data_IF_504061185377
#
_entry.id   IF_504061185377
#
_cell.length_a   1.000
_cell.length_b   1.000
_cell.length_c   1.000
_cell.angle_alpha   90.00
_cell.angle_beta   90.00
_cell.angle_gamma   90.00
#
_symmetry.space_group_name_H-M   'P 1'
#
loop_
_entity.id
_entity.type
_entity.pdbx_description
1 polymer ?
#
# COMPACT_ATOMS: atom_id res chain seq x y z
N UNK A 1 7.40 -3.18 -29.78
CA UNK A 1 7.70 -3.21 -28.46
C UNK A 1 6.36 -4.08 -26.89
N UNK A 2 6.81 -5.06 -26.67
CA UNK A 2 5.96 -6.28 -26.47
C UNK A 2 5.86 -5.58 -25.26
N UNK A 3 4.38 -5.33 -24.89
CA UNK A 3 3.71 -4.80 -23.60
C UNK A 3 3.17 -6.13 -22.71
N UNK A 4 4.44 -6.52 -21.90
CA UNK A 4 3.34 -7.95 -21.52
C UNK A 4 3.89 -7.48 -19.84
N UNK A 5 3.15 -6.92 -19.39
CA UNK A 5 2.75 -7.30 -17.68
C UNK A 5 2.26 -8.42 -17.69
N UNK A 6 2.53 -9.19 -17.18
CA UNK A 6 1.82 -10.90 -16.84
C UNK A 6 0.94 -10.41 -16.06
N UNK A 7 -0.58 -10.47 -16.51
CA UNK A 7 -1.81 -10.39 -15.50
C UNK A 7 -1.47 -11.10 -14.24
N UNK A 8 -0.95 -12.15 -13.73
CA UNK A 8 -0.08 -12.53 -12.51
C UNK A 8 -0.11 -11.40 -11.54
N UNK A 9 0.68 -10.38 -11.94
CA UNK A 9 1.17 -8.90 -11.39
C UNK A 9 0.12 -8.12 -10.77
N UNK A 10 -0.26 -8.00 -11.81
CA UNK A 10 -1.89 -6.91 -11.11
C UNK A 10 -2.55 -7.51 -10.30
N UNK A 11 -3.00 -9.03 -10.62
CA UNK A 11 -3.68 -9.94 -9.62
C UNK A 11 -3.29 -9.68 -8.10
N UNK A 12 -1.52 -10.19 -8.00
CA UNK A 12 -0.93 -10.05 -6.50
C UNK A 12 -1.09 -8.47 -6.47
N UNK A 13 -0.78 -7.56 -6.57
CA UNK A 13 -1.15 -5.84 -6.28
C UNK A 13 -2.68 -5.99 -5.91
N UNK A 14 -3.88 -6.37 -6.71
CA UNK A 14 -5.16 -6.85 -6.45
C UNK A 14 -5.62 -7.00 -4.37
N UNK A 15 -4.66 -8.24 -4.97
CA UNK A 15 -4.82 -9.19 -3.34
C UNK A 15 -3.86 -8.63 -2.48
N UNK A 16 -2.76 -7.51 -2.78
CA UNK A 16 -2.17 -7.16 -1.50
C UNK A 16 -3.20 -5.89 -0.71
N UNK A 17 -3.86 -5.42 -2.26
CA UNK A 17 -4.88 -4.08 -1.46
C UNK A 17 -6.06 -4.76 -0.28
N UNK A 18 -6.25 -5.72 -0.82
CA UNK A 18 -7.28 -6.48 0.04
C UNK A 18 -7.24 -7.04 0.81
N UNK A 19 -5.42 -7.25 1.58
CA UNK A 19 -4.84 -7.72 2.79
C UNK A 19 -5.09 -6.50 3.48
N UNK A 20 -4.37 -5.27 2.65
CA UNK A 20 -4.24 -4.29 3.55
C UNK A 20 -5.93 -3.54 4.45
N UNK A 21 -6.37 -4.19 3.55
CA UNK A 21 -7.96 -3.94 4.39
C UNK A 21 -8.05 -4.17 5.34
N UNK A 22 -8.10 -5.95 5.51
CA UNK A 22 -8.19 -6.62 6.12
C UNK A 22 -7.31 -6.59 7.59
N UNK A 23 -6.05 -6.22 7.60
CA UNK A 23 -5.10 -5.28 8.33
C UNK A 23 -5.76 -4.34 9.04
N UNK A 24 -5.89 -3.59 8.38
CA UNK A 24 -6.53 -2.21 9.27
C UNK A 24 -7.52 -2.62 9.84
N UNK A 25 -8.55 -3.28 9.34
CA UNK A 25 -9.50 -4.01 10.34
C UNK A 25 -9.04 -4.57 11.44
N UNK A 26 -8.35 -5.46 11.43
CA UNK A 26 -7.49 -6.25 12.67
C UNK A 26 -7.09 -5.38 13.82
N UNK A 27 -6.43 -4.04 13.12
CA UNK A 27 -6.11 -3.11 13.95
C UNK A 27 -6.98 -2.43 14.47
N UNK A 28 -8.11 -2.04 13.97
CA UNK A 28 -9.76 -1.30 14.30
C UNK A 28 -10.55 -2.28 15.10
N UNK A 29 -10.05 -3.52 15.42
CA UNK A 29 -10.51 -4.31 15.76
C UNK A 29 -9.82 -4.84 17.61
N UNK A 30 -8.36 -4.51 17.27
CA UNK A 30 -7.89 -4.71 19.09
C UNK A 30 -6.32 -5.02 18.74
N UNK A 31 -6.33 -5.50 17.39
CA UNK A 31 -5.21 -6.58 17.28
C UNK A 31 -3.93 -6.20 16.86
N UNK A 32 -3.60 -4.86 17.74
CA UNK A 32 -2.50 -3.74 17.41
C UNK A 32 -1.27 -4.08 17.12
N UNK A 33 -0.29 -4.82 17.29
CA UNK A 33 0.51 -5.52 17.46
C UNK A 33 1.14 -6.12 16.05
N UNK A 34 0.10 -7.49 16.07
CA UNK A 34 -0.20 -7.94 15.26
C UNK A 34 -0.22 -7.44 13.83
N UNK A 35 -1.49 -6.80 13.76
CA UNK A 35 -1.75 -6.17 12.73
C UNK A 35 -0.61 -4.93 12.09
N UNK A 36 -0.22 -4.37 13.11
CA UNK A 36 1.55 -3.54 12.67
C UNK A 36 2.84 -4.30 12.08
N UNK A 37 2.97 -5.68 12.44
CA UNK A 37 3.76 -6.19 11.88
C UNK A 37 3.28 -6.86 10.39
N UNK A 38 2.00 -6.92 10.39
CA UNK A 38 1.24 -7.58 9.04
C UNK A 38 1.12 -6.26 8.20
N UNK A 39 0.90 -4.97 8.31
CA UNK A 39 1.54 -3.92 7.97
C UNK A 39 2.27 -3.58 7.16
N UNK A 40 3.63 -3.78 8.18
CA UNK A 40 4.84 -3.84 7.55
C UNK A 40 5.39 -5.21 6.40
N UNK A 41 4.68 -5.98 6.63
CA UNK A 41 5.37 -6.80 5.72
C UNK A 41 4.15 -6.87 4.17
N UNK A 42 2.97 -5.64 4.67
CA UNK A 42 2.61 -6.02 2.88
C UNK A 42 3.08 -4.58 2.82
N UNK A 43 4.10 -3.94 2.69
CA UNK A 43 4.48 -2.77 2.05
C UNK A 43 5.58 -3.36 1.96
N UNK A 44 6.41 -4.51 2.62
CA UNK A 44 7.49 -4.81 1.84
C UNK A 44 6.76 -5.65 0.70
N UNK A 45 5.75 -6.10 0.84
CA UNK A 45 5.24 -7.36 -0.48
C UNK A 45 5.43 -6.53 -1.24
N UNK A 46 4.53 -5.00 -1.37
CA UNK A 46 3.99 -4.13 -2.06
C UNK A 46 5.12 -3.58 -3.44
N UNK A 47 6.32 -3.08 -2.60
CA UNK A 47 7.07 -2.66 -2.85
C UNK A 47 7.74 -3.46 -3.93
N UNK A 48 7.74 -4.97 -3.74
CA UNK A 48 8.41 -6.07 -4.52
C UNK A 48 7.50 -6.63 -5.78
N UNK A 49 6.35 -6.46 -5.47
CA UNK A 49 4.98 -6.69 -6.60
C UNK A 49 5.64 -5.42 -7.65
N UNK A 50 5.26 -3.72 -7.49
CA UNK A 50 5.57 -3.00 -7.91
C UNK A 50 6.79 -2.91 -8.55
N UNK A 51 7.73 -3.57 -7.85
CA UNK A 51 9.16 -3.50 -8.76
C UNK A 51 9.70 -4.38 -9.31
N UNK A 52 8.13 -5.54 -9.46
CA UNK A 52 8.74 -6.85 -10.32
C UNK A 52 7.58 -6.29 -11.80
N UNK A 53 6.64 -5.28 -11.28
CA UNK A 53 5.66 -4.87 -12.40
C UNK A 53 6.67 -3.87 -13.24
N UNK A 54 7.82 -3.15 -12.45
CA UNK A 54 8.76 -2.00 -13.47
C UNK A 54 9.60 -2.25 -14.23
N UNK A 55 9.70 -3.94 -14.15
CA UNK A 55 11.05 -4.65 -14.75
C UNK A 55 10.54 -4.70 -16.39
N UNK A 56 9.12 -4.82 -16.72
CA UNK A 56 8.56 -4.47 -18.00
C UNK A 56 8.08 -3.05 -18.20
N UNK A 57 7.63 -3.41 -19.67
CA UNK A 57 6.95 -1.50 -20.46
C UNK A 57 5.53 -2.59 -20.07
N UNK A 58 5.33 -1.10 -19.09
CA UNK A 58 3.75 -1.52 -18.67
C UNK A 58 2.38 -0.40 -19.90
N UNK A 59 1.47 -1.56 -20.31
CA UNK A 59 0.78 -0.57 -21.35
C UNK A 59 0.04 0.50 -20.41
N UNK A 60 -0.10 1.90 -21.09
CA UNK A 60 -1.46 2.49 -20.29
C UNK A 60 -2.63 2.51 -19.12
N UNK A 61 -3.49 1.38 -20.00
CA UNK A 61 -4.12 0.68 -19.19
C UNK A 61 -3.79 -0.12 -17.76
N UNK A 62 -2.75 -0.53 -17.82
CA UNK A 62 -1.83 -1.21 -17.14
C UNK A 62 -1.11 -0.12 -15.36
N UNK A 63 -0.79 1.00 -16.26
CA UNK A 63 -0.46 2.10 -15.07
C UNK A 63 -1.67 2.61 -14.56
N UNK A 64 -2.53 2.77 -15.46
CA UNK A 64 -4.20 3.54 -14.78
C UNK A 64 -4.27 2.69 -13.59
N UNK A 65 -4.34 0.85 -13.67
CA UNK A 65 -4.91 0.15 -12.41
C UNK A 65 -3.66 0.48 -11.64
N UNK A 66 -2.40 -0.10 -11.53
CA UNK A 66 -1.52 0.23 -10.19
C UNK A 66 -2.00 1.63 -9.73
N UNK A 67 -1.59 2.75 -10.64
CA UNK A 67 -1.80 4.33 -9.79
C UNK A 67 -3.03 4.21 -9.25
N UNK A 68 -4.60 3.58 -9.73
CA UNK A 68 -5.92 3.58 -9.23
C UNK A 68 -5.75 2.86 -7.89
N UNK A 69 -5.16 1.84 -7.44
CA UNK A 69 -4.49 0.64 -6.50
C UNK A 69 -4.15 1.64 -5.55
N UNK A 70 -2.59 2.08 -5.64
CA UNK A 70 -1.98 2.43 -5.09
C UNK A 70 -2.75 3.95 -4.66
N UNK A 71 -4.16 4.67 -4.98
CA UNK A 71 -4.64 6.00 -4.46
C UNK A 71 -5.83 5.31 -3.77
N UNK A 72 -6.22 4.02 -3.94
CA UNK A 72 -7.56 3.72 -2.81
C UNK A 72 -6.76 3.14 -1.68
N UNK A 73 -6.14 2.16 -1.42
CA UNK A 73 -5.16 1.87 -0.21
C UNK A 73 -4.93 3.14 0.44
N UNK A 74 -3.98 4.27 -0.13
CA UNK A 74 -4.14 5.73 0.65
C UNK A 74 -5.17 5.88 0.90
N UNK A 75 -6.48 5.64 0.37
CA UNK A 75 -7.46 6.66 0.41
C UNK A 75 -8.67 5.55 2.07
N UNK A 76 -8.52 4.46 1.52
CA UNK A 76 -8.59 3.68 3.10
C UNK A 76 -7.47 3.67 3.80
N UNK A 77 -6.58 4.06 3.92
CA UNK A 77 -5.76 4.49 4.96
C UNK A 77 -6.12 5.58 6.01
N UNK A 78 -6.28 6.70 4.99
CA UNK A 78 -6.89 7.90 5.51
C UNK A 78 -8.25 8.19 6.29
N UNK A 79 -9.20 7.29 5.56
CA UNK A 79 -10.70 6.90 6.53
C UNK A 79 -10.39 5.95 7.70
N UNK A 80 -9.27 5.38 7.66
CA UNK A 80 -9.15 4.58 8.97
C UNK A 80 -8.49 5.36 10.48
N UNK A 81 -7.50 6.60 9.54
CA UNK A 81 -6.92 7.30 10.12
C UNK A 81 -8.18 8.36 10.98
N UNK A 82 -9.07 8.91 10.34
CA UNK A 82 -10.55 9.75 10.94
C UNK A 82 -11.56 9.26 11.70
N UNK A 83 -11.47 7.69 11.49
CA UNK A 83 -12.08 7.12 12.34
C UNK A 83 -11.11 7.01 13.45
N UNK A 84 -10.34 6.47 13.63
CA UNK A 84 -9.03 6.68 14.85
C UNK A 84 -9.48 7.80 16.03
N UNK A 85 -9.24 9.08 14.74
CA UNK A 85 -9.14 10.04 15.70
C UNK A 85 -10.37 10.68 16.41
N UNK A 86 -11.20 10.23 15.39
CA UNK A 86 -13.03 10.59 15.92
C UNK A 86 -13.06 9.91 17.30
N UNK A 87 -12.36 9.08 17.46
CA UNK A 87 -11.96 8.47 19.12
C UNK A 87 -13.45 7.37 19.57
N UNK A 88 -13.68 6.10 18.55
CA UNK A 88 -14.19 5.15 18.82
C UNK A 88 -12.96 4.19 19.55
N UNK A 89 -12.06 4.59 19.56
CA UNK A 89 -10.70 3.43 20.57
C UNK A 89 -10.07 4.56 21.38
N UNK A 90 -9.79 4.39 22.91
CA UNK A 90 -8.61 5.11 23.62
C UNK A 90 -7.70 4.00 23.69
N UNK A 91 -6.61 4.01 22.41
CA UNK A 91 -5.41 3.54 22.87
C UNK A 91 -4.80 4.17 23.76
N UNK A 92 -3.88 3.76 24.40
CA UNK A 92 -3.01 4.34 25.46
C UNK A 92 -2.46 5.73 24.32
N UNK A 93 -2.08 6.57 25.11
CA UNK A 93 -2.29 7.65 24.18
C UNK A 93 -0.89 7.95 22.87
N UNK A 94 0.08 7.29 23.43
CA UNK A 94 1.43 7.28 22.98
C UNK A 94 1.42 5.89 21.69
N UNK A 95 0.76 5.03 22.17
CA UNK A 95 1.22 3.95 21.11
C UNK A 95 0.45 4.23 19.77
N UNK A 96 -1.12 4.27 19.73
CA UNK A 96 -1.94 5.02 19.30
C UNK A 96 -1.20 6.08 18.02
N UNK A 97 -0.99 6.69 18.16
CA UNK A 97 -0.59 7.84 17.81
C UNK A 97 0.78 7.32 16.78
N UNK A 98 1.60 6.40 17.10
CA UNK A 98 2.94 6.15 16.80
C UNK A 98 2.41 5.68 15.59
N UNK A 99 1.38 4.29 15.37
CA UNK A 99 1.26 3.08 14.47
C UNK A 99 0.53 3.98 13.46
N UNK A 100 -0.27 5.20 13.90
CA UNK A 100 -0.92 6.30 13.02
C UNK A 100 0.00 6.47 11.96
N UNK A 101 1.00 7.04 12.37
CA UNK A 101 2.28 7.71 12.15
C UNK A 101 3.18 6.60 11.22
N UNK A 102 3.16 5.63 11.16
CA UNK A 102 4.05 4.63 10.50
C UNK A 102 2.57 4.12 9.31
N UNK A 103 1.85 4.04 9.58
CA UNK A 103 1.00 3.73 8.61
C UNK A 103 0.62 4.89 8.23
N UNK A 104 1.04 5.95 7.94
CA UNK A 104 0.92 7.13 6.54
C UNK A 104 2.55 7.14 6.04
N UNK A 105 3.44 6.38 6.72
CA UNK A 105 4.86 6.19 5.37
C UNK A 105 4.16 5.36 4.22
N UNK A 106 3.09 4.53 3.87
CA UNK A 106 2.88 4.00 2.61
C UNK A 106 2.51 4.82 1.71
N UNK A 107 1.47 5.43 2.18
CA UNK A 107 0.38 6.93 1.53
C UNK A 107 1.75 7.76 0.77
N UNK A 108 2.66 8.08 1.05
CA UNK A 108 3.92 9.11 0.55
C UNK A 108 4.20 8.52 -0.45
N UNK A 109 4.42 6.76 -0.96
CA UNK A 109 5.10 5.89 -1.62
C UNK A 109 3.63 5.73 -2.75
N UNK A 110 2.83 5.74 -2.36
CA UNK A 110 1.18 5.12 -3.07
C UNK A 110 1.06 6.20 -3.59
N UNK A 111 1.18 7.94 -3.69
CA UNK A 111 1.02 9.21 -3.97
C UNK A 111 1.52 9.53 -5.34
N UNK A 112 2.88 8.65 -5.68
CA UNK A 112 3.84 8.81 -6.50
C UNK A 112 3.56 8.44 -7.90
N UNK A 113 2.28 8.76 -8.72
CA UNK A 113 1.78 8.11 -9.90
C UNK A 113 2.85 7.56 -11.04
N UNK A 114 4.47 7.96 -10.97
CA UNK A 114 5.18 7.65 -11.39
C UNK A 114 6.53 6.91 -10.45
N UNK A 115 5.84 5.71 -9.75
CA UNK A 115 6.59 5.35 -8.66
C UNK A 115 7.29 3.93 -9.84
N UNK A 116 6.65 3.50 -10.65
CA UNK A 116 7.07 2.55 -11.81
C UNK A 116 8.54 3.17 -12.37
N UNK A 117 8.32 4.32 -12.84
CA UNK A 117 9.52 4.77 -13.67
C UNK A 117 10.91 5.50 -12.55
N UNK A 118 10.62 5.42 -11.22
CA UNK A 118 11.33 5.34 -10.51
C UNK A 118 11.90 4.21 -9.95
N UNK A 119 11.48 3.09 -10.39
CA UNK A 119 12.32 1.91 -10.08
C UNK A 119 12.66 1.54 -11.25
N UNK A 120 12.27 2.08 -12.37
CA UNK A 120 13.17 1.15 -13.65
C UNK A 120 14.19 2.49 -13.78
N UNK A 121 14.32 3.89 -13.43
CA UNK A 121 15.77 4.47 -13.25
C UNK A 121 16.80 4.13 -12.32
N UNK A 122 16.47 3.31 -11.02
CA UNK A 122 17.02 2.90 -10.22
C UNK A 122 18.06 1.80 -11.20
N UNK A 123 17.31 0.66 -11.97
CA UNK A 123 18.04 -0.36 -12.56
C UNK A 123 19.21 -0.41 -13.79
N UNK A 124 18.39 1.41 -14.49
CA UNK A 124 19.56 1.44 -15.37
C UNK A 124 21.04 2.10 -14.95
N UNK A 125 20.79 2.60 -13.74
CA UNK A 125 22.21 2.72 -13.23
C UNK A 125 22.81 2.15 -12.81
#
# INVERSE_FOLDING_TARGET
>A
MKYISKPIQFICLFFAVIFYIEVLEQIYQGQIIGGFILLVILLLVTMLILKWISKYTVSFFGMFFVNGMLTLISFILILYIVFFITGRRTFSQTEGLIILFIGMLPIIFWWNFNILEVFRKKERK
#
